data_IF_107504860591
#
_entry.id   IF_107504860591
#
_cell.length_a   1.000
_cell.length_b   1.000
_cell.length_c   1.000
_cell.angle_alpha   90.00
_cell.angle_beta   90.00
_cell.angle_gamma   90.00
#
_symmetry.space_group_name_H-M   'P 1'
#
loop_
_entity.id
_entity.type
_entity.pdbx_description
1 polymer ?
#
# COMPACT_ATOMS: atom_id res chain seq x y z
N UNK A 1 -25.89 -4.64 -6.16
CA UNK A 1 -24.82 -3.59 -6.72
C UNK A 1 -23.75 -3.30 -6.92
N UNK A 2 -23.39 -3.26 -8.11
CA UNK A 2 -21.41 -3.18 -8.63
C UNK A 2 -20.76 -2.28 -7.60
N UNK A 3 -19.82 -2.70 -7.08
CA UNK A 3 -18.71 -1.18 -6.89
C UNK A 3 -17.84 -1.22 -8.39
N UNK A 4 -18.16 0.02 -8.28
CA UNK A 4 -17.75 0.95 -8.97
C UNK A 4 -16.12 1.48 -9.25
N UNK A 5 -15.71 1.40 -7.66
CA UNK A 5 -14.47 1.91 -7.00
C UNK A 5 -13.82 1.18 -6.29
N UNK A 6 -12.71 0.98 -6.84
CA UNK A 6 -11.69 0.20 -5.60
C UNK A 6 -10.79 1.22 -5.12
N UNK A 7 -11.04 1.09 -3.73
CA UNK A 7 -9.87 1.97 -2.60
C UNK A 7 -8.93 1.04 -2.01
N UNK A 8 -7.47 1.82 -2.70
CA UNK A 8 -6.33 1.12 -2.42
C UNK A 8 -5.55 2.37 -1.61
N UNK A 9 -4.73 1.22 -0.75
CA UNK A 9 -3.49 2.27 -0.09
C UNK A 9 -2.51 2.34 0.05
N UNK A 10 -1.58 3.00 -0.55
CA UNK A 10 -0.18 2.79 -0.98
C UNK A 10 0.29 3.31 0.36
N UNK A 11 1.59 2.24 1.05
CA UNK A 11 2.07 2.66 1.94
C UNK A 11 3.33 2.51 1.95
N UNK A 12 4.60 3.72 1.52
CA UNK A 12 5.19 3.70 0.25
C UNK A 12 5.89 5.48 0.78
N UNK A 13 7.51 4.89 1.40
CA UNK A 13 8.19 6.41 2.03
C UNK A 13 8.80 6.79 1.04
N UNK A 14 9.09 6.34 -0.25
CA UNK A 14 9.82 6.74 -1.15
C UNK A 14 8.85 7.44 -2.00
N UNK A 15 9.49 9.33 -2.52
CA UNK A 15 8.60 9.88 -3.14
C UNK A 15 8.36 9.50 -4.61
N UNK A 16 9.17 9.30 -5.14
CA UNK A 16 9.99 8.54 -6.48
C UNK A 16 9.41 7.44 -6.77
N UNK A 17 9.16 6.35 -5.51
CA UNK A 17 8.39 5.08 -5.98
C UNK A 17 7.11 5.14 -5.79
N UNK A 18 5.87 6.42 -4.99
CA UNK A 18 5.05 6.41 -5.10
C UNK A 18 5.08 7.37 -6.40
N UNK A 19 5.71 8.37 -6.56
CA UNK A 19 5.08 8.68 -7.72
C UNK A 19 4.90 7.62 -9.27
N UNK A 20 6.18 6.92 -9.27
CA UNK A 20 5.89 5.73 -10.03
C UNK A 20 4.60 4.92 -9.70
N UNK A 21 4.66 4.47 -9.14
CA UNK A 21 2.87 4.16 -8.79
C UNK A 21 1.77 4.85 -9.03
N UNK A 22 2.09 5.86 -8.51
CA UNK A 22 0.69 6.51 -9.12
C UNK A 22 0.50 7.22 -10.25
N UNK A 23 1.58 7.00 -10.97
CA UNK A 23 1.67 7.18 -12.75
C UNK A 23 1.04 6.32 -13.10
N UNK A 24 1.49 5.30 -12.88
CA UNK A 24 0.73 4.06 -13.77
C UNK A 24 0.11 3.61 -13.43
N UNK A 25 -0.63 3.66 -12.12
CA UNK A 25 -2.15 3.27 -11.56
C UNK A 25 -3.08 4.43 -12.37
N UNK A 26 -2.77 5.50 -12.76
CA UNK A 26 -3.35 6.66 -13.19
C UNK A 26 -3.80 5.91 -15.22
N UNK A 27 -2.86 5.88 -15.51
CA UNK A 27 -2.98 4.96 -17.03
C UNK A 27 -3.44 3.90 -16.97
N UNK A 28 -3.38 3.17 -16.18
CA UNK A 28 -4.26 2.06 -16.18
C UNK A 28 -5.55 2.43 -15.67
N UNK A 29 -6.14 3.06 -15.33
CA UNK A 29 -7.10 3.37 -14.36
C UNK A 29 -8.53 3.64 -15.32
N UNK A 30 -9.60 2.70 -15.38
CA UNK A 30 -10.25 2.95 -16.34
C UNK A 30 -12.07 2.98 -15.70
N UNK A 31 -12.27 2.39 -14.13
CA UNK A 31 -13.15 2.40 -13.55
C UNK A 31 -13.18 3.45 -12.38
N UNK A 32 -12.27 4.55 -12.03
CA UNK A 32 -12.52 5.39 -10.76
C UNK A 32 -11.95 4.95 -9.71
N UNK A 33 -10.83 3.84 -9.92
CA UNK A 33 -10.40 3.34 -8.57
C UNK A 33 -9.47 4.63 -8.04
N UNK A 34 -9.17 4.37 -6.79
CA UNK A 34 -8.82 5.76 -5.86
C UNK A 34 -7.70 4.90 -5.00
N UNK A 35 -6.59 6.03 -5.26
CA UNK A 35 -5.20 5.61 -4.48
C UNK A 35 -4.96 6.88 -3.68
N UNK A 36 -4.72 6.06 -2.16
CA UNK A 36 -4.55 6.86 -0.73
C UNK A 36 -2.92 6.83 -0.82
N UNK A 37 -2.48 7.55 -0.66
CA UNK A 37 -0.68 7.35 -0.42
C UNK A 37 -0.15 7.77 0.74
N UNK A 38 0.46 7.39 1.57
CA UNK A 38 0.95 7.67 2.91
C UNK A 38 2.20 7.08 2.82
N UNK A 39 2.94 7.56 3.57
CA UNK A 39 4.29 7.37 3.80
C UNK A 39 4.88 6.93 5.16
N UNK A 40 4.09 6.56 6.16
CA UNK A 40 4.40 5.86 7.19
C UNK A 40 2.98 4.82 7.60
N UNK A 41 3.66 4.08 8.12
CA UNK A 41 2.91 2.90 9.08
C UNK A 41 1.30 3.66 9.99
N UNK A 42 1.70 4.55 10.99
CA UNK A 42 1.02 5.16 11.58
C UNK A 42 -0.22 5.78 10.99
N UNK A 43 0.34 6.88 9.57
CA UNK A 43 -1.06 7.54 8.70
C UNK A 43 -1.53 6.40 8.11
N UNK A 44 -1.53 5.16 7.57
CA UNK A 44 -1.88 3.98 7.21
C UNK A 44 -2.74 3.14 7.68
N UNK A 45 -2.26 3.09 9.20
CA UNK A 45 -3.59 2.86 10.00
C UNK A 45 -4.45 3.57 10.87
N UNK A 46 -4.21 5.03 10.82
CA UNK A 46 -5.20 5.80 11.45
C UNK A 46 -5.81 5.95 10.14
N UNK A 47 -5.79 6.16 8.98
CA UNK A 47 -6.73 6.18 7.69
C UNK A 47 -7.53 5.05 7.63
N UNK A 48 -7.17 3.79 8.32
CA UNK A 48 -8.06 2.53 7.91
C UNK A 48 -9.34 2.87 9.33
N UNK A 49 -8.95 3.69 10.38
CA UNK A 49 -10.50 3.78 11.28
C UNK A 49 -11.04 4.28 10.23
N UNK A 50 -10.90 5.21 9.91
CA UNK A 50 -11.77 6.56 8.94
C UNK A 50 -12.34 5.36 7.98
N UNK A 51 -11.14 5.25 6.69
CA UNK A 51 -12.22 5.12 5.55
C UNK A 51 -12.08 3.15 5.39
N UNK A 52 -12.26 2.95 4.16
CA UNK A 52 -12.59 1.00 4.20
C UNK A 52 -11.60 1.01 2.97
N UNK A 53 -10.50 0.13 2.77
CA UNK A 53 -9.78 -0.14 1.47
C UNK A 53 -9.43 -1.49 1.31
N UNK A 54 -9.59 -1.44 -0.20
CA UNK A 54 -9.79 -2.87 -0.53
C UNK A 54 -8.99 -3.71 -0.47
N UNK A 55 -7.12 -2.67 -0.60
CA UNK A 55 -5.94 -3.29 -0.78
C UNK A 55 -5.43 -2.23 0.03
N UNK A 56 -4.03 -3.01 0.34
CA UNK A 56 -2.91 -2.03 0.43
C UNK A 56 -1.99 -2.35 -0.45
N UNK A 57 -0.94 -1.70 -0.70
CA UNK A 57 0.11 -1.59 -0.92
C UNK A 57 0.92 -1.53 0.32
N UNK A 58 2.18 -2.31 0.89
CA UNK A 58 2.87 -1.81 1.64
C UNK A 58 4.10 -2.25 1.46
N UNK A 59 5.06 -1.17 1.31
CA UNK A 59 6.38 -1.19 1.26
C UNK A 59 6.94 -1.86 2.88
N UNK A 60 7.63 -2.44 2.72
CA UNK A 60 8.85 -3.37 3.97
C UNK A 60 9.90 -2.06 4.73
N UNK A 61 9.94 -1.00 4.13
CA UNK A 61 11.07 -0.86 4.68
C UNK A 61 10.56 1.39 5.03
N UNK A 62 9.62 1.15 6.10
CA UNK A 62 8.83 2.33 6.38
C UNK A 62 9.76 3.08 7.59
N UNK A 63 9.63 4.47 7.19
CA UNK A 63 10.54 4.95 8.82
C UNK A 63 10.09 4.23 10.48
N UNK A 64 8.94 4.00 10.14
CA UNK A 64 8.22 3.77 11.51
C UNK A 64 7.99 2.24 11.81
N UNK A 65 8.49 1.57 10.91
CA UNK A 65 8.16 0.08 10.95
C UNK A 65 9.82 -0.63 9.50
N UNK A 66 9.36 -2.25 10.22
CA UNK A 66 10.38 -2.20 9.16
C UNK A 66 10.21 -3.57 8.91
N UNK A 67 10.27 -4.70 7.97
CA UNK A 67 10.79 -5.80 7.39
C UNK A 67 9.23 -6.52 7.77
N UNK A 68 9.59 -7.70 8.10
CA UNK A 68 8.03 -8.27 8.17
C UNK A 68 7.27 -7.88 9.07
N UNK A 69 7.69 -7.28 10.02
CA UNK A 69 7.06 -6.72 11.75
C UNK A 69 5.59 -5.61 10.66
N UNK A 70 6.13 -5.30 9.74
CA UNK A 70 5.19 -3.71 9.11
C UNK A 70 3.69 -4.92 8.64
N UNK A 71 3.80 -6.12 8.06
CA UNK A 71 2.93 -6.64 7.85
C UNK A 71 2.41 -7.23 8.67
N UNK A 72 3.09 -7.55 9.85
CA UNK A 72 2.11 -8.34 10.96
C UNK A 72 1.48 -7.20 11.51
N UNK A 73 1.85 -6.11 12.03
CA UNK A 73 1.15 -4.90 12.64
C UNK A 73 0.02 -4.76 11.52
N UNK A 74 -0.34 -4.29 10.48
CA UNK A 74 -1.19 -4.29 9.74
C UNK A 74 -1.89 -5.05 9.69
N UNK A 75 -1.88 -6.62 9.44
CA UNK A 75 -2.79 -7.53 9.29
C UNK A 75 -3.32 -7.69 10.85
N UNK A 76 -2.51 -7.42 12.04
CA UNK A 76 -3.40 -7.56 13.14
C UNK A 76 -4.34 -6.50 13.38
N UNK A 77 -3.78 -5.48 13.06
CA UNK A 77 -4.90 -4.22 12.78
C UNK A 77 -6.15 -4.11 11.84
N UNK A 78 -5.96 -4.56 10.44
CA UNK A 78 -6.76 -5.00 10.21
C UNK A 78 -6.89 -5.47 8.90
N UNK A 79 -7.54 -6.63 9.82
CA UNK A 79 -6.97 -8.18 9.49
C UNK A 79 -7.80 -9.08 7.89
N UNK A 80 -8.85 -8.55 7.80
CA UNK A 80 -9.82 -8.05 6.61
C UNK A 80 -9.20 -7.81 5.21
N UNK A 81 -7.95 -6.90 5.49
CA UNK A 81 -7.68 -6.14 4.20
C UNK A 81 -6.41 -7.24 3.30
N UNK A 82 -6.36 -7.42 2.23
CA UNK A 82 -5.64 -7.90 1.51
C UNK A 82 -4.36 -7.25 1.53
N UNK A 83 -3.44 -7.71 1.83
CA UNK A 83 -1.77 -7.06 1.71
C UNK A 83 -1.15 -7.58 0.81
N UNK A 84 -0.65 -6.62 -0.33
CA UNK A 84 0.12 -6.41 -1.01
C UNK A 84 1.62 -6.28 -1.10
N UNK A 85 2.79 -7.30 -1.16
CA UNK A 85 3.92 -6.59 -0.20
C UNK A 85 4.99 -6.43 -1.52
N UNK A 86 5.23 -4.48 -1.31
CA UNK A 86 5.88 -4.20 -2.36
C UNK A 86 7.88 -4.36 -1.95
N UNK A 87 8.20 -4.69 -3.00
CA UNK A 87 9.61 -4.85 -2.25
C UNK A 87 10.68 -3.49 -3.13
N UNK A 88 11.50 -3.07 -2.84
CA UNK A 88 12.21 -1.76 -3.28
C UNK A 88 13.11 -2.28 -4.06
N UNK A 89 14.15 -1.06 -4.84
CA UNK A 89 14.93 -2.14 -6.24
C UNK A 89 16.36 -2.75 -5.29
N UNK A 90 16.39 -2.62 -4.21
CA UNK A 90 17.14 -3.10 -3.13
C UNK A 90 16.77 -4.26 -2.66
N UNK A 91 15.35 -4.68 -3.05
CA UNK A 91 15.11 -6.50 -2.36
C UNK A 91 14.76 -7.07 -3.54
N UNK A 92 15.35 -6.70 -4.94
CA UNK A 92 14.57 -7.22 -6.24
C UNK A 92 15.40 -8.31 -6.25
N UNK A 93 16.59 -8.68 -5.99
CA UNK A 93 16.96 -10.21 -6.06
C UNK A 93 16.46 -11.49 -4.76
N UNK A 94 15.84 -10.78 -4.00
CA UNK A 94 14.68 -11.38 -3.24
C UNK A 94 13.46 -11.57 -3.91
N UNK A 95 13.07 -10.58 -4.49
CA UNK A 95 11.69 -11.20 -5.09
C UNK A 95 12.02 -11.99 -6.50
N UNK A 96 13.32 -12.34 -6.83
CA UNK A 96 13.70 -13.07 -8.07
C UNK A 96 13.61 -14.17 -7.28
N UNK A 97 14.17 -14.70 -6.65
CA UNK A 97 14.05 -15.84 -6.10
C UNK A 97 13.07 -16.46 -5.69
#
# INVERSE_FOLDING_TARGET
>A
MNKTAVHILLVEDSPSDANLFSHIFSRSNKEGWQLVHVDRLDDALEFCQDFRFDVVLLDLGLPDSDGLETVAEFHAAEPDIPIVVLTGSDDEELALN
#
